data_IF_626748753145
#
_entry.id   IF_626748753145
#
_cell.length_a   1.000
_cell.length_b   1.000
_cell.length_c   1.000
_cell.angle_alpha   90.00
_cell.angle_beta   90.00
_cell.angle_gamma   90.00
#
_symmetry.space_group_name_H-M   'P 1'
#
loop_
_entity.id
_entity.type
_entity.pdbx_description
1 polymer ?
#
# COMPACT_ATOMS: atom_id res chain seq x y z
N UNK A 1 23.98 12.75 -5.05
CA UNK A 1 22.36 13.15 -5.30
C UNK A 1 21.80 12.66 -6.81
N UNK A 2 22.62 13.24 -7.97
CA UNK A 2 22.12 12.49 -9.00
C UNK A 2 22.04 11.02 -9.57
N UNK A 3 23.13 10.20 -8.58
CA UNK A 3 23.70 8.87 -8.99
C UNK A 3 22.78 8.35 -8.58
N UNK A 4 22.22 8.36 -7.24
CA UNK A 4 21.08 7.74 -6.62
C UNK A 4 19.69 7.54 -6.93
N UNK A 5 19.04 9.17 -7.92
CA UNK A 5 18.38 9.16 -8.66
C UNK A 5 17.70 8.55 -9.55
N UNK A 6 18.84 8.65 -10.31
CA UNK A 6 19.28 7.33 -11.65
C UNK A 6 18.64 6.26 -11.34
N UNK A 7 19.37 6.01 -10.40
CA UNK A 7 19.28 4.29 -9.64
C UNK A 7 18.16 4.02 -9.19
N UNK A 8 17.53 4.93 -8.62
CA UNK A 8 16.25 4.68 -8.33
C UNK A 8 14.82 4.73 -9.25
N UNK A 9 14.80 5.82 -10.77
CA UNK A 9 14.41 5.80 -11.90
C UNK A 9 14.45 4.30 -12.62
N UNK A 10 15.65 3.95 -12.85
CA UNK A 10 15.89 2.69 -13.38
C UNK A 10 15.35 1.17 -12.52
N UNK A 11 15.55 1.54 -11.28
CA UNK A 11 14.54 0.26 -10.78
C UNK A 11 13.56 0.69 -10.80
N UNK A 12 12.40 1.90 -10.34
CA UNK A 12 11.15 2.04 -10.00
C UNK A 12 10.51 2.10 -11.40
N UNK A 13 10.98 2.56 -12.57
CA UNK A 13 10.40 3.01 -13.68
C UNK A 13 10.02 1.06 -14.73
N UNK A 14 10.80 0.29 -14.46
CA UNK A 14 10.56 -1.13 -14.93
C UNK A 14 10.07 -1.79 -13.99
N UNK A 15 10.01 -1.53 -12.76
CA UNK A 15 8.64 -2.45 -11.71
C UNK A 15 7.75 -1.57 -12.30
N UNK A 16 7.04 -0.35 -11.82
CA UNK A 16 5.91 0.13 -12.72
C UNK A 16 5.76 -0.18 -13.84
N UNK A 17 6.25 -0.68 -14.93
CA UNK A 17 5.47 -1.23 -16.33
C UNK A 17 4.99 -2.74 -16.36
N UNK A 18 6.04 -3.37 -15.27
CA UNK A 18 5.35 -5.14 -15.07
C UNK A 18 4.34 -4.90 -14.21
N UNK A 19 3.95 -4.00 -13.11
CA UNK A 19 3.03 -3.38 -12.20
C UNK A 19 1.62 -3.38 -13.15
N UNK A 20 2.07 -2.56 -14.23
CA UNK A 20 1.28 -2.24 -14.89
C UNK A 20 0.63 -2.95 -15.74
N UNK A 21 1.53 -4.12 -16.50
CA UNK A 21 1.14 -4.84 -17.36
C UNK A 21 0.62 -5.80 -16.61
N UNK A 22 0.82 -6.42 -15.60
CA UNK A 22 -0.02 -7.05 -14.44
C UNK A 22 -1.00 -6.51 -14.37
N UNK A 23 -1.57 -5.27 -13.82
CA UNK A 23 -3.04 -5.31 -14.05
C UNK A 23 -3.39 -5.19 -15.18
N UNK A 24 -2.76 -4.51 -16.15
CA UNK A 24 -4.10 -4.64 -17.40
C UNK A 24 -4.39 -6.22 -17.67
N UNK A 25 -3.38 -7.23 -17.60
CA UNK A 25 -3.77 -8.58 -18.28
C UNK A 25 -4.31 -9.14 -16.63
N UNK A 26 -4.63 -8.91 -15.54
CA UNK A 26 -5.50 -9.26 -14.58
C UNK A 26 -6.66 -8.14 -14.90
N UNK A 27 -7.19 -7.12 -15.95
CA UNK A 27 -8.34 -6.47 -15.79
C UNK A 27 -9.65 -7.20 -15.73
N UNK A 28 -9.90 -8.49 -15.64
CA UNK A 28 -11.22 -9.06 -15.42
C UNK A 28 -11.72 -9.24 -14.29
N UNK A 29 -12.74 -8.53 -13.91
CA UNK A 29 -13.96 -7.98 -12.52
C UNK A 29 -14.10 -9.30 -11.74
N UNK A 30 -13.18 -9.40 -9.97
CA UNK A 30 -13.40 -10.69 -9.48
C UNK A 30 -14.16 -9.94 -7.95
N UNK A 31 -14.83 -11.00 -7.83
CA UNK A 31 -15.59 -10.19 -6.72
C UNK A 31 -15.16 -10.44 -5.42
N UNK A 32 -14.89 -9.36 -4.49
CA UNK A 32 -13.91 -9.86 -3.47
C UNK A 32 -15.12 -9.21 -2.24
N UNK A 33 -15.66 -10.71 -1.62
CA UNK A 33 -16.51 -11.04 -0.50
C UNK A 33 -16.22 -10.55 0.97
N UNK A 34 -16.34 -9.31 1.63
CA UNK A 34 -16.21 -8.73 3.01
C UNK A 34 -16.88 -9.70 4.17
N UNK A 35 -17.04 -10.92 4.02
CA UNK A 35 -17.96 -11.53 5.21
C UNK A 35 -17.37 -13.36 5.55
N UNK A 36 -16.73 -12.99 6.49
CA UNK A 36 -15.89 -14.20 7.12
C UNK A 36 -16.57 -15.08 7.51
N UNK A 37 -18.23 -15.00 7.65
CA UNK A 37 -19.04 -15.76 8.54
C UNK A 37 -19.96 -16.37 6.91
N UNK A 38 -20.48 -15.56 5.55
CA UNK A 38 -20.83 -15.94 4.72
C UNK A 38 -20.50 -15.57 3.65
N UNK A 39 -19.65 -16.84 2.86
CA UNK A 39 -19.06 -16.65 1.71
C UNK A 39 -19.93 -16.52 0.69
N UNK A 40 -19.76 -14.93 -0.16
CA UNK A 40 -21.11 -14.78 -1.50
C UNK A 40 -22.05 -14.40 -0.81
N UNK A 41 -21.95 -13.35 0.13
CA UNK A 41 -23.02 -12.82 0.81
C UNK A 41 -23.15 -11.24 -0.14
N UNK A 42 -24.32 -11.60 -1.20
CA UNK A 42 -24.35 -9.92 -2.36
C UNK A 42 -24.42 -8.84 -1.23
N UNK A 43 -24.74 -8.60 -0.44
CA UNK A 43 -24.98 -7.62 0.54
C UNK A 43 -23.22 -6.60 0.67
N UNK A 44 -21.87 -7.64 0.98
CA UNK A 44 -21.03 -7.78 1.17
C UNK A 44 -19.80 -8.08 -0.09
N UNK A 45 -20.45 -8.17 -0.82
CA UNK A 45 -19.33 -8.64 -2.38
C UNK A 45 -19.42 -7.29 -3.43
N UNK A 46 -17.88 -7.01 -3.08
CA UNK A 46 -17.62 -5.80 -4.12
C UNK A 46 -16.85 -6.33 -5.22
N UNK A 47 -17.10 -5.87 -6.41
CA UNK A 47 -16.79 -6.07 -7.94
C UNK A 47 -15.36 -5.38 -8.31
N UNK A 48 -14.49 -5.35 -8.63
CA UNK A 48 -13.59 -4.81 -8.77
C UNK A 48 -12.38 -5.70 -9.77
N UNK A 49 -11.60 -5.40 -10.47
CA UNK A 49 -10.47 -6.21 -10.96
C UNK A 49 -9.57 -6.25 -9.65
N UNK A 50 -8.74 -7.27 -9.80
CA UNK A 50 -7.93 -7.92 -8.10
C UNK A 50 -7.10 -7.20 -8.10
N UNK A 51 -5.95 -6.57 -9.26
CA UNK A 51 -4.97 -5.37 -9.00
C UNK A 51 -5.79 -4.06 -8.08
N UNK A 52 -6.97 -3.40 -8.17
CA UNK A 52 -7.45 -2.36 -7.08
C UNK A 52 -7.41 -2.98 -5.49
N UNK A 53 -7.86 -4.47 -5.41
CA UNK A 53 -7.99 -4.84 -4.20
C UNK A 53 -6.83 -5.12 -3.26
N UNK A 54 -5.56 -5.73 -4.32
CA UNK A 54 -3.99 -6.12 -3.90
C UNK A 54 -3.42 -4.70 -3.38
N UNK A 55 -3.36 -3.56 -4.29
CA UNK A 55 -3.46 -2.51 -4.23
C UNK A 55 -3.55 -1.35 -3.32
N UNK A 56 -4.74 -1.41 -2.92
CA UNK A 56 -5.48 -1.14 -2.06
C UNK A 56 -4.92 -1.22 -0.76
N UNK A 57 -5.53 -2.61 -0.68
CA UNK A 57 -4.55 -2.85 0.77
C UNK A 57 -2.94 -3.14 0.69
N UNK A 58 -2.56 -2.63 0.17
CA UNK A 58 -0.85 -2.66 -0.18
C UNK A 58 -0.67 -0.89 0.77
N UNK A 59 -0.99 -0.10 -0.13
CA UNK A 59 -1.48 1.55 0.45
C UNK A 59 -1.75 1.56 1.23
N UNK A 60 -3.25 0.80 2.12
CA UNK A 60 -3.79 1.12 3.37
C UNK A 60 -3.07 0.24 4.46
N UNK A 61 -1.99 -0.53 4.08
CA UNK A 61 -1.19 -1.22 5.59
C UNK A 61 -0.07 -0.28 5.52
N UNK A 62 0.51 0.25 4.26
CA UNK A 62 1.20 1.10 4.79
C UNK A 62 1.34 2.30 5.41
N UNK A 63 -0.03 2.86 5.08
CA UNK A 63 -0.63 4.12 6.00
C UNK A 63 -0.42 3.85 7.52
N UNK A 64 -1.01 2.75 7.58
CA UNK A 64 -1.56 2.13 8.81
C UNK A 64 -0.10 1.66 9.38
N UNK A 65 1.04 1.07 8.87
CA UNK A 65 2.81 1.04 9.64
C UNK A 65 2.97 2.46 9.73
N UNK A 66 2.57 3.21 8.60
CA UNK A 66 3.33 4.61 8.86
C UNK A 66 3.12 5.19 10.42
N UNK A 67 1.32 5.07 10.38
CA UNK A 67 1.03 5.75 11.49
C UNK A 67 1.03 5.28 12.61
N UNK A 68 1.20 4.07 12.94
CA UNK A 68 1.49 3.19 14.08
C UNK A 68 2.69 3.52 14.32
N UNK A 69 3.54 3.83 13.18
CA UNK A 69 5.44 3.97 13.57
C UNK A 69 5.42 5.18 13.85
N UNK A 70 4.74 6.66 13.56
CA UNK A 70 5.06 7.95 14.05
C UNK A 70 4.33 7.77 15.15
N UNK A 71 3.30 7.27 15.44
CA UNK A 71 2.87 7.20 17.37
C UNK A 71 3.72 6.56 18.21
N UNK A 72 4.93 5.55 17.62
CA UNK A 72 5.31 5.02 18.99
C UNK A 72 6.84 5.95 19.04
N UNK A 73 6.84 6.13 17.82
CA UNK A 73 8.36 7.33 17.96
C UNK A 73 7.56 8.85 18.47
N UNK A 74 6.66 8.94 18.75
CA UNK A 74 6.16 10.31 19.36
C UNK A 74 7.06 10.50 20.63
N UNK A 75 6.79 9.61 21.12
CA UNK A 75 8.11 9.65 22.81
C UNK A 75 9.75 9.79 22.41
N UNK A 76 10.33 9.64 21.15
CA UNK A 76 11.84 9.64 20.95
C UNK A 76 11.36 11.80 20.37
N UNK A 77 10.76 11.89 19.50
CA UNK A 77 10.66 13.29 19.88
C UNK A 77 10.16 14.42 20.44
N UNK A 78 10.15 13.93 22.02
CA UNK A 78 9.47 14.48 22.68
C UNK A 78 11.01 14.73 23.38
N UNK A 79 11.99 13.57 23.61
CA UNK A 79 13.00 13.96 24.55
C UNK A 79 14.40 14.77 23.76
N UNK A 80 14.05 14.60 22.81
CA UNK A 80 15.51 15.35 21.71
C UNK A 80 14.72 17.00 22.15
N UNK A 81 13.59 17.57 22.31
CA UNK A 81 13.17 18.55 22.14
C UNK A 81 13.09 19.13 23.98
N UNK A 82 13.89 18.35 24.76
CA UNK A 82 14.45 18.54 26.42
C UNK A 82 15.58 17.70 26.55
N UNK A 83 16.50 17.64 25.32
CA UNK A 83 17.90 17.58 25.55
C UNK A 83 18.21 18.75 24.27
N UNK A 84 17.55 19.35 24.33
CA UNK A 84 18.40 20.66 22.93
C UNK A 84 17.89 22.09 23.89
N UNK A 85 17.21 21.71 25.46
CA UNK A 85 17.07 22.80 26.13
C UNK A 85 18.46 22.88 27.45
#
# INVERSE_FOLDING_TARGET
MVAKRVITIVILVPLAVILIALSVANRETIGLTIDPFNPGNPALTYQAPLFIWLFGALILGALIGAAVTWLTQGKHRRRERRYKK
#
